data_IF_879260604347
#
_entry.id   IF_879260604347
#
_cell.length_a   1.000
_cell.length_b   1.000
_cell.length_c   1.000
_cell.angle_alpha   90.00
_cell.angle_beta   90.00
_cell.angle_gamma   90.00
#
_symmetry.space_group_name_H-M   'P 1'
#
loop_
_entity.id
_entity.type
_entity.pdbx_description
1 polymer ?
#
# COMPACT_ATOMS: atom_id res chain seq x y z
N UNK A 1 -12.55 10.66 -3.10
CA UNK A 1 -11.50 10.05 -4.22
C UNK A 1 -11.64 10.76 -5.13
N UNK A 2 -12.88 10.84 -6.27
CA UNK A 2 -12.91 12.08 -7.08
C UNK A 2 -12.79 13.40 -6.85
N UNK A 3 -12.98 13.93 -5.87
CA UNK A 3 -12.87 15.43 -5.59
C UNK A 3 -11.36 15.46 -5.14
N UNK A 4 -10.28 14.84 -4.61
CA UNK A 4 -9.28 15.12 -3.97
C UNK A 4 -8.53 14.76 -5.41
N UNK A 5 -9.01 13.98 -6.40
CA UNK A 5 -8.34 14.06 -8.05
C UNK A 5 -8.96 15.57 -8.55
N UNK A 6 -9.94 15.86 -8.51
CA UNK A 6 -9.97 17.20 -9.06
C UNK A 6 -9.41 18.25 -8.61
N UNK A 7 -9.13 18.32 -7.44
CA UNK A 7 -8.21 19.05 -6.32
C UNK A 7 -6.67 19.31 -6.71
N UNK A 8 -6.35 18.30 -6.68
CA UNK A 8 -4.82 17.85 -7.51
C UNK A 8 -4.46 18.23 -9.31
N UNK A 9 -5.80 18.03 -9.93
CA UNK A 9 -5.97 18.43 -11.67
C UNK A 9 -5.87 19.57 -11.52
N UNK A 10 -6.78 20.71 -10.71
CA UNK A 10 -6.82 21.44 -10.75
C UNK A 10 -4.94 22.20 -10.00
N UNK A 11 -4.63 21.67 -8.89
CA UNK A 11 -3.61 22.15 -8.80
C UNK A 11 -2.35 21.67 -10.02
N UNK A 12 -2.54 20.94 -10.18
CA UNK A 12 -1.23 20.55 -12.02
C UNK A 12 -1.55 21.44 -12.82
N UNK A 13 -3.00 21.90 -13.27
CA UNK A 13 -3.07 23.48 -13.86
C UNK A 13 -2.51 24.21 -13.63
N UNK A 14 -2.74 24.79 -12.20
CA UNK A 14 -2.17 26.14 -11.94
C UNK A 14 -0.53 25.96 -12.17
N UNK A 15 0.11 25.05 -11.21
CA UNK A 15 1.14 24.90 -11.84
C UNK A 15 1.89 25.13 -13.17
N UNK A 16 1.30 24.26 -14.10
CA UNK A 16 1.37 24.86 -15.45
C UNK A 16 1.04 26.12 -16.29
N UNK A 17 0.23 26.53 -15.80
CA UNK A 17 -0.33 27.97 -16.40
C UNK A 17 0.15 29.04 -15.50
N UNK A 18 0.21 28.76 -14.23
CA UNK A 18 1.12 30.34 -13.35
C UNK A 18 2.19 30.45 -12.97
N UNK A 19 2.54 29.01 -12.15
CA UNK A 19 3.65 29.00 -12.04
C UNK A 19 4.79 28.37 -12.97
N UNK A 20 4.51 28.16 -14.44
CA UNK A 20 5.34 27.95 -15.48
C UNK A 20 6.47 26.39 -15.26
N UNK A 21 5.40 25.06 -14.40
CA UNK A 21 6.25 24.46 -14.00
C UNK A 21 5.81 23.40 -15.06
N UNK A 22 7.14 23.08 -16.03
CA UNK A 22 6.96 22.21 -17.16
C UNK A 22 7.54 20.54 -16.52
N UNK A 23 8.16 20.43 -15.95
CA UNK A 23 8.85 19.02 -15.40
C UNK A 23 7.66 18.46 -14.06
N UNK A 24 6.76 17.47 -14.49
CA UNK A 24 5.99 16.84 -13.38
C UNK A 24 6.17 15.69 -13.31
N UNK A 25 6.37 15.01 -11.95
CA UNK A 25 6.68 13.45 -11.87
C UNK A 25 5.90 12.93 -10.57
N UNK A 26 4.96 11.89 -11.40
CA UNK A 26 4.34 11.49 -10.40
C UNK A 26 5.10 10.30 -9.66
N UNK A 27 4.76 10.12 -8.94
CA UNK A 27 5.34 8.68 -7.52
C UNK A 27 4.17 8.00 -6.92
N UNK A 28 4.21 7.09 -7.29
CA UNK A 28 3.75 5.98 -6.65
C UNK A 28 3.80 4.65 -6.47
N UNK A 29 3.26 4.17 -5.80
CA UNK A 29 3.31 2.35 -5.58
C UNK A 29 2.60 1.52 -6.51
N UNK A 30 3.43 0.91 -7.60
CA UNK A 30 2.47 -0.29 -8.73
C UNK A 30 2.82 -1.88 -8.05
N UNK A 31 1.96 -2.34 -8.94
CA UNK A 31 1.82 -3.93 -8.22
C UNK A 31 2.62 -4.38 -10.17
N UNK A 32 3.73 -4.82 -9.81
CA UNK A 32 4.02 -5.40 -10.95
C UNK A 32 3.73 -6.91 -11.35
N UNK A 33 3.96 -7.71 -10.50
CA UNK A 33 3.44 -9.13 -9.79
C UNK A 33 2.85 -9.71 -8.96
N UNK A 34 1.86 -10.45 -9.06
CA UNK A 34 2.05 -11.64 -7.59
C UNK A 34 1.05 -10.06 -6.43
N UNK A 35 2.20 -10.45 -5.61
CA UNK A 35 1.98 -9.22 -4.44
C UNK A 35 2.89 -8.22 -4.07
N UNK A 36 4.27 -7.60 -4.78
CA UNK A 36 5.08 -7.32 -4.83
C UNK A 36 4.96 -5.78 -5.60
N UNK A 37 4.72 -4.98 -4.67
CA UNK A 37 4.36 -3.36 -4.85
C UNK A 37 5.81 -2.74 -4.80
N UNK A 38 6.51 -1.85 -6.16
CA UNK A 38 7.61 -1.27 -6.14
C UNK A 38 7.44 0.16 -6.30
N UNK A 39 8.21 1.43 -5.63
CA UNK A 39 8.17 2.63 -6.34
C UNK A 39 7.87 2.91 -7.74
N UNK A 40 7.29 3.16 -8.34
CA UNK A 40 7.54 3.67 -9.61
C UNK A 40 7.03 5.21 -10.06
N UNK A 41 8.04 5.57 -10.95
CA UNK A 41 8.03 7.01 -11.11
C UNK A 41 7.64 6.80 -12.45
N UNK A 42 6.50 7.86 -12.59
CA UNK A 42 6.03 8.58 -13.79
C UNK A 42 6.39 9.70 -14.54
N UNK A 43 6.29 9.63 -15.35
CA UNK A 43 7.21 11.35 -16.20
C UNK A 43 5.24 11.86 -16.61
N UNK A 44 4.63 12.49 -15.83
CA UNK A 44 3.25 13.33 -16.28
C UNK A 44 3.23 14.18 -17.37
N UNK A 45 3.82 15.25 -16.80
CA UNK A 45 4.12 16.39 -18.20
C UNK A 45 5.66 16.72 -18.01
N UNK A 46 6.68 17.49 -19.26
CA UNK A 46 5.95 16.71 -20.68
C UNK A 46 5.51 15.58 -21.00
N UNK A 47 5.05 15.08 -21.79
CA UNK A 47 4.62 13.89 -22.54
C UNK A 47 5.82 13.12 -23.45
N UNK A 48 6.31 12.64 -22.73
CA UNK A 48 7.79 11.61 -23.05
C UNK A 48 8.03 11.88 -24.95
N UNK A 49 8.78 12.41 -25.88
CA UNK A 49 8.93 11.99 -27.34
C UNK A 49 8.90 10.74 -27.84
N UNK A 50 9.66 9.56 -27.01
CA UNK A 50 9.23 8.36 -27.50
C UNK A 50 7.98 7.95 -27.57
N UNK A 51 7.44 8.07 -26.68
CA UNK A 51 5.73 7.53 -26.44
C UNK A 51 4.86 8.48 -26.97
N UNK A 52 5.20 9.39 -27.84
CA UNK A 52 4.02 10.23 -29.05
C UNK A 52 4.69 9.29 -30.55
N UNK A 53 6.03 9.32 -30.31
CA UNK A 53 6.50 8.53 -31.98
C UNK A 53 5.85 7.04 -31.85
N UNK A 54 5.38 6.08 -30.66
CA UNK A 54 5.37 4.65 -30.25
C UNK A 54 3.99 5.19 -30.41
N UNK A 55 2.63 6.01 -30.65
CA UNK A 55 1.89 6.22 -30.72
C UNK A 55 1.42 6.24 -31.92
N UNK A 56 2.51 7.45 -32.64
CA UNK A 56 1.95 7.15 -34.35
C UNK A 56 2.36 5.80 -35.35
N UNK A 57 3.27 5.05 -34.62
CA UNK A 57 3.46 3.70 -35.47
C UNK A 57 2.38 2.85 -35.21
N UNK A 58 1.51 3.34 -34.01
CA UNK A 58 0.60 2.08 -33.55
C UNK A 58 -1.06 2.00 -34.92
N UNK A 59 -1.03 0.87 -35.32
CA UNK A 59 -2.06 1.00 -35.65
C UNK A 59 -3.38 1.04 -35.74
N UNK A 60 -3.90 2.01 -36.55
CA UNK A 60 -5.45 2.00 -35.69
C UNK A 60 -6.06 1.31 -35.92
N UNK A 61 -7.29 0.31 -34.47
CA UNK A 61 -7.74 -0.73 -34.50
C UNK A 61 -9.18 -0.99 -35.16
N UNK A 62 -9.63 0.00 -36.13
CA UNK A 62 -11.04 -0.01 -36.72
C UNK A 62 -10.66 0.08 -37.94
N UNK A 63 -11.20 0.13 -39.16
CA UNK A 63 -11.16 0.20 -40.54
C UNK A 63 -11.72 1.88 -40.49
N UNK A 64 -12.13 2.68 -39.75
CA UNK A 64 -13.04 4.42 -39.54
C UNK A 64 -12.13 4.77 -39.08
N UNK A 65 -11.98 5.93 -39.73
CA UNK A 65 -10.91 6.96 -39.24
C UNK A 65 -12.14 7.93 -38.25
N UNK A 66 -11.23 8.56 -37.11
CA UNK A 66 -12.09 8.65 -36.14
C UNK A 66 -13.07 10.05 -36.66
N UNK A 67 -14.00 10.38 -36.39
CA UNK A 67 -14.65 11.82 -36.66
C UNK A 67 -14.57 12.39 -35.49
N UNK A 68 -14.52 13.96 -35.84
CA UNK A 68 -14.20 14.97 -34.52
C UNK A 68 -15.04 16.21 -35.32
N UNK A 69 -15.56 16.80 -33.90
CA UNK A 69 -16.71 17.70 -34.59
C UNK A 69 -16.43 19.25 -33.89
N UNK A 70 -15.11 18.92 -32.56
CA UNK A 70 -14.45 20.69 -32.34
C UNK A 70 -13.14 20.79 -32.77
N UNK A 71 -12.59 22.22 -32.93
CA UNK A 71 -11.77 22.80 -33.53
C UNK A 71 -10.29 21.99 -32.53
N UNK A 72 -9.48 21.73 -33.27
CA UNK A 72 -8.47 20.82 -33.13
C UNK A 72 -7.57 21.17 -31.58
N UNK A 73 -7.47 22.98 -31.12
CA UNK A 73 -6.95 23.43 -29.96
C UNK A 73 -8.10 23.16 -28.65
N UNK A 74 -9.02 22.90 -29.13
CA UNK A 74 -10.16 22.49 -28.14
C UNK A 74 -10.17 21.08 -27.77
N UNK A 75 -10.21 20.09 -29.07
CA UNK A 75 -9.69 19.17 -28.60
C UNK A 75 -8.60 18.26 -27.90
N UNK A 76 -7.48 18.95 -28.46
CA UNK A 76 -6.11 18.93 -27.43
C UNK A 76 -6.22 19.40 -26.17
N UNK A 77 -6.47 20.08 -25.62
CA UNK A 77 -7.11 20.68 -24.20
C UNK A 77 -7.83 19.89 -23.59
N UNK A 78 -8.64 19.17 -24.33
CA UNK A 78 -9.29 18.27 -23.42
C UNK A 78 -9.04 16.93 -23.47
N UNK A 79 -7.79 16.47 -24.56
CA UNK A 79 -7.21 14.99 -24.25
C UNK A 79 -6.07 15.39 -23.47
N UNK A 80 -5.90 16.37 -22.98
CA UNK A 80 -4.50 16.40 -22.39
C UNK A 80 -5.18 16.68 -20.88
N UNK A 81 -6.13 17.52 -20.69
CA UNK A 81 -6.87 17.36 -19.47
C UNK A 81 -7.53 15.41 -18.94
N UNK A 82 -8.26 15.30 -19.78
CA UNK A 82 -7.91 13.72 -19.45
C UNK A 82 -7.39 12.66 -19.51
N UNK A 83 -5.72 12.86 -20.26
CA UNK A 83 -4.84 12.40 -19.79
C UNK A 83 -4.38 12.60 -18.23
N UNK A 84 -4.41 13.80 -17.86
CA UNK A 84 -4.19 13.92 -16.59
C UNK A 84 -4.95 13.28 -15.58
N UNK A 85 -5.93 13.50 -15.74
CA UNK A 85 -7.10 12.62 -14.95
C UNK A 85 -7.02 11.23 -14.51
N UNK A 86 -6.72 11.21 -15.53
CA UNK A 86 -6.62 9.03 -16.11
C UNK A 86 -5.34 8.83 -14.81
N UNK A 87 -4.38 9.70 -15.53
CA UNK A 87 -3.35 9.32 -14.65
C UNK A 87 -2.99 9.72 -13.56
N UNK A 88 -3.31 10.61 -12.72
CA UNK A 88 -3.88 10.46 -11.36
C UNK A 88 -4.51 9.99 -11.26
N UNK A 89 -5.81 9.05 -11.75
CA UNK A 89 -6.26 8.53 -10.93
C UNK A 89 -6.30 6.99 -10.99
N UNK A 90 -5.40 6.38 -12.01
CA UNK A 90 -4.70 5.24 -11.89
C UNK A 90 -3.64 5.27 -10.96
N UNK A 91 -2.65 6.39 -10.70
CA UNK A 91 -1.58 6.31 -9.63
C UNK A 91 -2.39 6.25 -8.11
N UNK A 92 -3.46 7.21 -8.25
CA UNK A 92 -4.51 6.71 -6.92
C UNK A 92 -4.90 5.31 -6.66
N UNK A 93 -5.33 4.94 -7.47
CA UNK A 93 -6.23 3.11 -6.95
C UNK A 93 -4.73 2.48 -6.87
N UNK A 94 -3.55 2.34 -7.75
CA UNK A 94 -2.23 1.67 -7.45
C UNK A 94 -1.63 1.78 -6.34
N UNK A 95 -1.69 2.91 -5.94
CA UNK A 95 -1.01 3.31 -4.33
C UNK A 95 -2.16 2.95 -3.32
N UNK A 96 -3.58 3.06 -3.17
CA UNK A 96 -4.18 2.65 -2.35
C UNK A 96 -4.54 1.05 -2.52
N UNK A 97 -4.40 0.45 -3.41
CA UNK A 97 -3.73 -1.14 -3.61
C UNK A 97 -3.11 -1.81 -3.02
N UNK A 98 -1.41 -0.92 -3.42
CA UNK A 98 -0.45 -0.97 -2.62
C UNK A 98 -0.41 -1.05 -0.90
N UNK A 99 -0.95 0.09 -0.36
CA UNK A 99 -0.97 0.58 0.85
C UNK A 99 -1.69 -0.66 1.67
N UNK A 100 -3.13 -0.39 1.19
CA UNK A 100 -4.21 -2.06 1.70
C UNK A 100 -2.98 -3.65 1.53
N UNK A 101 -2.64 -3.97 0.70
CA UNK A 101 -2.11 -4.86 0.55
C UNK A 101 -0.96 -5.18 1.68
N UNK A 102 0.05 -4.10 1.35
CA UNK A 102 1.43 -3.83 3.01
C UNK A 102 0.88 -3.97 3.83
N UNK A 103 -0.25 -3.40 4.51
CA UNK A 103 -1.07 -2.80 6.03
C UNK A 103 -1.60 -4.61 5.82
N UNK A 104 -2.05 -5.22 5.27
CA UNK A 104 -2.64 -6.86 5.60
C UNK A 104 -1.98 -7.80 5.78
N UNK A 105 -0.28 -7.62 4.76
CA UNK A 105 0.68 -9.01 4.97
C UNK A 105 1.76 -7.71 6.52
N UNK A 106 1.20 -7.31 6.99
CA UNK A 106 1.94 -6.45 8.31
C UNK A 106 0.96 -6.80 9.39
N UNK A 107 0.03 -6.83 9.10
CA UNK A 107 -1.21 -7.74 10.53
C UNK A 107 -1.36 -8.84 9.97
N UNK A 108 -0.94 -9.50 9.30
CA UNK A 108 -0.82 -11.01 9.42
C UNK A 108 0.37 -11.26 10.09
N UNK A 109 1.65 -10.73 9.74
CA UNK A 109 2.66 -11.12 11.02
C UNK A 109 2.70 -10.38 12.07
N UNK A 110 2.24 -9.61 12.44
CA UNK A 110 1.91 -9.02 14.24
C UNK A 110 1.18 -10.03 14.18
N UNK A 111 -0.33 -10.76 13.81
CA UNK A 111 -1.02 -11.94 14.32
C UNK A 111 0.12 -12.74 14.67
N UNK A 112 0.63 -13.60 13.60
CA UNK A 112 1.79 -14.76 14.08
C UNK A 112 2.37 -14.68 15.23
N UNK A 113 3.47 -13.29 15.21
CA UNK A 113 4.21 -12.76 16.26
C UNK A 113 3.31 -12.87 17.50
N UNK A 114 2.02 -12.28 17.74
CA UNK A 114 1.27 -12.54 18.90
C UNK A 114 0.81 -13.75 19.25
N UNK A 115 0.37 -15.00 18.34
CA UNK A 115 0.20 -16.57 18.71
C UNK A 115 1.69 -16.97 19.11
N UNK A 116 2.95 -16.82 18.35
CA UNK A 116 3.88 -17.13 19.17
C UNK A 116 4.21 -16.54 20.80
N UNK A 117 3.62 -15.55 20.70
CA UNK A 117 4.10 -15.08 21.94
C UNK A 117 3.58 -15.50 23.19
N UNK A 118 1.84 -15.91 22.98
CA UNK A 118 0.92 -16.21 23.35
C UNK A 118 1.14 -17.76 23.63
N UNK A 119 1.39 -18.44 23.24
CA UNK A 119 2.35 -19.93 23.46
C UNK A 119 3.36 -19.58 24.33
N UNK A 120 4.35 -18.94 24.30
CA UNK A 120 5.60 -19.05 25.08
C UNK A 120 4.71 -18.69 26.29
N UNK A 121 3.93 -17.40 26.51
CA UNK A 121 3.48 -17.15 27.84
C UNK A 121 2.73 -18.02 28.61
N UNK A 122 1.77 -19.27 27.92
CA UNK A 122 0.90 -19.81 28.16
C UNK A 122 2.14 -21.46 28.56
N UNK A 123 3.27 -21.27 28.36
CA UNK A 123 4.09 -22.41 28.43
C UNK A 123 4.74 -22.03 30.09
N UNK A 124 5.46 -20.53 29.85
CA UNK A 124 5.57 -19.96 30.89
C UNK A 124 5.00 -20.57 32.76
N UNK A 125 3.42 -19.48 31.96
CA UNK A 125 2.47 -19.79 33.07
C UNK A 125 2.55 -21.11 33.62
N UNK A 126 2.05 -21.89 32.96
CA UNK A 126 1.83 -23.67 33.43
C UNK A 126 3.10 -24.39 34.32
N UNK A 127 4.86 -24.09 33.75
CA UNK A 127 5.84 -24.22 34.51
C UNK A 127 6.12 -23.49 35.63
N UNK A 128 5.28 -21.99 36.00
CA UNK A 128 5.37 -21.75 37.13
C UNK A 128 4.33 -22.16 37.75
N UNK A 129 3.29 -22.16 37.58
CA UNK A 129 1.98 -23.18 38.64
C UNK A 129 2.28 -24.10 38.84
N UNK A 130 3.32 -25.32 38.11
CA UNK A 130 3.75 -26.68 38.44
C UNK A 130 4.73 -26.31 39.63
N UNK A 131 5.42 -25.35 39.66
CA UNK A 131 6.63 -25.23 40.69
C UNK A 131 6.13 -24.63 41.68
N UNK A 132 5.16 -24.16 41.48
CA UNK A 132 4.35 -23.34 43.25
C UNK A 132 3.47 -24.63 43.57
N UNK A 133 3.02 -25.81 42.78
CA UNK A 133 2.28 -26.41 43.24
C UNK A 133 3.85 -27.37 44.27
N UNK A 134 4.64 -27.62 43.60
CA UNK A 134 5.65 -28.51 44.21
C UNK A 134 6.42 -28.03 45.44
N UNK A 135 6.27 -26.41 45.32
CA UNK A 135 6.98 -25.70 46.66
C UNK A 135 6.09 -25.88 47.59
N UNK A 136 4.68 -25.50 47.57
CA UNK A 136 3.66 -25.83 48.30
C UNK A 136 3.29 -27.78 49.25
N UNK A 137 3.99 -28.68 48.01
CA UNK A 137 4.19 -29.66 48.73
C UNK A 137 4.86 -30.22 49.47
N UNK A 138 6.11 -29.67 48.93
CA UNK A 138 7.41 -29.58 49.72
C UNK A 138 7.43 -29.22 51.22
N UNK A 139 6.74 -28.06 51.03
CA UNK A 139 6.88 -27.40 53.00
C UNK A 139 5.45 -28.07 53.54
N UNK A 140 3.98 -28.80 52.67
CA UNK A 140 3.40 -29.59 53.67
C UNK A 140 3.97 -30.82 54.28
N UNK A 141 4.92 -31.15 53.16
CA UNK A 141 5.89 -32.58 53.48
C UNK A 141 6.94 -32.42 54.40
N UNK A 142 7.73 -31.62 54.44
CA UNK A 142 8.60 -31.03 55.24
C UNK A 142 8.02 -30.39 57.01
N UNK A 143 7.15 -29.72 56.46
CA UNK A 143 5.97 -29.30 57.93
C UNK A 143 5.99 -30.37 58.97
N UNK A 144 4.99 -31.59 58.01
CA UNK A 144 4.66 -32.89 58.87
C UNK A 144 6.25 -33.57 59.39
N UNK A 145 7.07 -33.89 58.78
CA UNK A 145 8.31 -34.00 59.28
C UNK A 145 9.09 -33.84 60.54
N UNK A 146 8.82 -32.31 60.54
CA UNK A 146 9.42 -31.55 61.80
C UNK A 146 8.56 -32.02 62.88
N UNK A 147 7.17 -32.16 62.46
CA UNK A 147 6.33 -32.65 63.96
C UNK A 147 6.83 -33.91 64.61
N UNK A 148 6.97 -35.05 63.26
CA UNK A 148 7.13 -36.43 63.51
C UNK A 148 8.54 -36.93 64.22
N UNK A 149 9.80 -35.47 64.19
CA UNK A 149 10.37 -35.97 64.97
C UNK A 149 10.46 -35.02 66.38
N UNK A 150 9.48 -34.17 66.73
CA UNK A 150 9.14 -33.48 67.89
C UNK A 150 8.37 -34.30 68.84
N UNK A 151 7.92 -35.43 68.60
CA UNK A 151 7.83 -36.87 69.41
C UNK A 151 8.26 -37.34 70.05
#
# INVERSE_FOLDING_TARGET
>A
MNSAIQELLVLVESWRFREKIDDIYLFYNKLKRGVIFEPFQFHLFPLEQEWLQELTLRKWPSRNLPLYTLSWDRLLHSFIHQFFYISLYRAFIESMASENASRLTAMQKAEENIEERLDNLNSQFNRQRQNSITEELLDIIAGFEALAKSV
#
